data_IF_149029337350
#
_entry.id   IF_149029337350
#
_cell.length_a   1.000
_cell.length_b   1.000
_cell.length_c   1.000
_cell.angle_alpha   90.00
_cell.angle_beta   90.00
_cell.angle_gamma   90.00
#
_symmetry.space_group_name_H-M   'P 1'
#
loop_
_entity.id
_entity.type
_entity.pdbx_description
1 polymer ?
#
# COMPACT_ATOMS: atom_id res chain seq x y z
N UNK A 1 31.49 65.05 -59.02
CA UNK A 1 30.23 65.62 -57.77
C UNK A 1 29.11 64.50 -57.30
N UNK A 2 29.61 63.43 -56.34
CA UNK A 2 28.77 62.27 -56.14
C UNK A 2 27.52 63.44 -54.69
N UNK A 3 26.46 63.44 -54.88
CA UNK A 3 25.76 64.05 -54.28
C UNK A 3 25.92 64.10 -52.97
N UNK A 4 25.94 65.00 -51.81
CA UNK A 4 25.80 64.27 -50.47
C UNK A 4 24.91 63.53 -49.76
N UNK A 5 24.43 63.75 -50.33
CA UNK A 5 22.39 63.37 -50.36
C UNK A 5 23.00 61.74 -50.37
N UNK A 6 23.42 61.26 -50.93
CA UNK A 6 23.51 59.77 -51.18
C UNK A 6 24.47 58.96 -50.74
N UNK A 7 25.41 59.81 -49.85
CA UNK A 7 25.93 59.50 -49.15
C UNK A 7 25.70 59.13 -47.54
N UNK A 8 24.24 60.37 -47.52
CA UNK A 8 23.83 60.33 -45.95
C UNK A 8 22.78 59.23 -45.82
N UNK A 9 22.44 59.14 -46.84
CA UNK A 9 21.43 57.68 -46.91
C UNK A 9 22.29 56.29 -46.87
N UNK A 10 23.31 56.25 -47.57
CA UNK A 10 24.55 54.97 -47.23
C UNK A 10 24.82 54.71 -46.00
N UNK A 11 25.29 55.95 -45.03
CA UNK A 11 25.49 55.72 -43.74
C UNK A 11 24.69 55.73 -42.85
N UNK A 12 23.30 56.19 -42.72
CA UNK A 12 22.50 55.87 -42.09
C UNK A 12 21.39 54.17 -42.57
N UNK A 13 21.83 53.84 -43.98
CA UNK A 13 21.40 52.77 -44.27
C UNK A 13 22.37 51.83 -43.49
N UNK A 14 23.70 52.28 -43.64
CA UNK A 14 23.97 50.89 -42.75
C UNK A 14 24.20 50.94 -41.38
N UNK A 15 24.37 52.07 -40.36
CA UNK A 15 24.06 51.74 -39.21
C UNK A 15 22.53 51.65 -38.71
N UNK A 16 21.51 51.07 -39.63
CA UNK A 16 20.12 50.77 -39.26
C UNK A 16 20.20 49.16 -39.94
N UNK A 17 20.86 48.80 -40.53
CA UNK A 17 21.51 47.60 -40.86
C UNK A 17 22.38 46.61 -39.73
N UNK A 18 23.28 47.20 -39.46
CA UNK A 18 23.90 46.58 -38.11
C UNK A 18 23.28 46.19 -36.87
N UNK A 19 22.41 47.33 -36.34
CA UNK A 19 20.98 47.29 -35.58
C UNK A 19 20.29 46.35 -35.62
N UNK A 20 19.72 46.09 -37.16
CA UNK A 20 18.69 44.97 -37.13
C UNK A 20 19.56 43.32 -36.85
N UNK A 21 20.46 43.40 -37.45
CA UNK A 21 21.41 42.34 -37.58
C UNK A 21 22.26 41.62 -35.81
N UNK A 22 22.29 42.64 -35.13
CA UNK A 22 22.24 42.30 -33.83
C UNK A 22 20.85 42.10 -32.91
N UNK A 23 20.16 42.92 -33.32
CA UNK A 23 18.76 42.57 -33.13
C UNK A 23 18.44 40.45 -33.18
N UNK A 24 18.28 40.60 -34.46
CA UNK A 24 18.58 39.14 -35.79
C UNK A 24 18.80 38.39 -34.38
N UNK A 25 20.26 38.54 -34.20
CA UNK A 25 21.39 37.26 -33.71
C UNK A 25 20.88 37.35 -32.06
N UNK A 26 20.22 38.46 -31.16
CA UNK A 26 19.88 38.64 -30.00
C UNK A 26 18.39 37.76 -29.72
N UNK A 27 17.82 37.49 -30.58
CA UNK A 27 15.77 37.55 -30.62
C UNK A 27 16.64 35.85 -30.86
N UNK A 28 17.69 35.23 -31.76
CA UNK A 28 17.95 33.73 -32.50
C UNK A 28 18.53 33.01 -31.19
N UNK A 29 19.30 33.77 -30.23
CA UNK A 29 19.82 33.20 -28.76
C UNK A 29 19.09 33.41 -28.23
N UNK A 30 17.94 34.19 -27.78
CA UNK A 30 16.80 33.96 -27.33
C UNK A 30 15.83 32.82 -27.27
N UNK A 31 15.37 32.75 -28.81
CA UNK A 31 14.89 30.99 -28.96
C UNK A 31 15.27 29.56 -28.60
N UNK A 32 17.01 30.28 -29.17
CA UNK A 32 17.64 28.47 -28.50
C UNK A 32 18.21 28.60 -27.03
N UNK A 33 17.83 29.41 -26.31
CA UNK A 33 18.44 29.80 -24.74
C UNK A 33 16.76 29.24 -24.30
N UNK A 34 15.66 29.38 -24.53
CA UNK A 34 14.24 29.03 -24.30
C UNK A 34 14.26 27.76 -24.33
N UNK A 35 14.24 27.13 -25.95
CA UNK A 35 14.13 25.77 -26.30
C UNK A 35 15.21 24.79 -25.58
N UNK A 36 16.29 24.99 -24.98
CA UNK A 36 16.99 24.25 -24.14
C UNK A 36 16.65 24.07 -23.11
N UNK A 37 16.25 25.20 -22.61
CA UNK A 37 15.63 25.41 -20.64
C UNK A 37 14.37 24.31 -20.89
N UNK A 38 13.78 24.60 -22.26
CA UNK A 38 12.33 23.87 -21.80
C UNK A 38 12.48 22.09 -22.51
N UNK A 39 13.61 22.13 -23.05
CA UNK A 39 13.64 20.36 -23.29
C UNK A 39 14.43 19.68 -21.83
N UNK A 40 15.38 20.61 -21.31
CA UNK A 40 16.02 20.51 -20.19
C UNK A 40 15.33 20.23 -19.25
N UNK A 41 13.72 21.23 -18.72
CA UNK A 41 12.68 20.99 -17.86
C UNK A 41 12.15 19.73 -18.18
N UNK A 42 11.67 19.61 -19.44
CA UNK A 42 10.66 18.49 -19.76
C UNK A 42 11.78 16.63 -19.60
N UNK A 43 12.95 16.98 -20.05
CA UNK A 43 13.65 15.91 -19.38
C UNK A 43 13.85 15.52 -18.09
N UNK A 44 13.88 16.37 -17.29
CA UNK A 44 13.55 16.04 -15.73
C UNK A 44 12.73 15.75 -15.40
N UNK A 45 11.22 16.47 -15.67
CA UNK A 45 9.80 15.94 -15.92
C UNK A 45 9.64 14.84 -16.06
N UNK A 46 10.18 14.15 -17.32
CA UNK A 46 9.44 13.25 -17.82
C UNK A 46 10.75 11.75 -16.65
N UNK A 47 11.59 11.93 -16.30
CA UNK A 47 12.15 11.02 -15.71
C UNK A 47 11.77 11.06 -14.08
N UNK A 48 11.14 12.28 -14.14
CA UNK A 48 10.35 11.90 -12.78
C UNK A 48 9.16 11.12 -12.32
N UNK A 49 8.53 11.42 -13.50
CA UNK A 49 7.09 10.49 -14.03
C UNK A 49 7.71 9.30 -14.16
N UNK A 50 8.51 9.00 -14.87
CA UNK A 50 8.86 7.40 -14.74
C UNK A 50 9.77 6.64 -13.59
N UNK A 51 10.50 7.34 -12.66
CA UNK A 51 10.73 7.20 -11.35
C UNK A 51 9.24 6.72 -10.53
N UNK A 52 8.42 7.61 -10.69
CA UNK A 52 7.41 7.85 -9.67
C UNK A 52 6.25 6.51 -10.39
N UNK A 53 5.97 6.13 -11.55
CA UNK A 53 5.42 5.07 -11.91
C UNK A 53 6.31 3.74 -11.88
N UNK A 54 7.33 3.98 -12.13
CA UNK A 54 8.24 2.55 -11.79
C UNK A 54 8.28 1.91 -9.63
N UNK A 55 8.38 3.42 -8.71
CA UNK A 55 8.18 3.41 -7.47
C UNK A 55 6.67 2.70 -7.17
N UNK A 56 5.59 3.61 -7.86
CA UNK A 56 4.17 2.81 -7.83
C UNK A 56 3.74 1.43 -8.12
N UNK A 57 4.34 0.96 -9.61
CA UNK A 57 4.35 -0.52 -9.80
C UNK A 57 4.91 -1.44 -8.86
N UNK A 58 6.10 -1.10 -7.88
CA UNK A 58 6.73 -2.06 -7.34
C UNK A 58 5.97 -1.89 -5.82
N UNK A 59 5.71 -0.81 -4.86
CA UNK A 59 4.61 -0.26 -4.01
C UNK A 59 3.81 -1.14 -3.71
N UNK A 60 2.80 -0.38 -5.06
CA UNK A 60 1.35 -0.81 -4.75
C UNK A 60 0.73 -1.69 -5.70
N UNK A 61 1.06 -1.64 -7.02
CA UNK A 61 0.84 -2.89 -8.12
C UNK A 61 0.85 -3.91 -7.96
N UNK A 62 1.86 -4.28 -7.26
CA UNK A 62 2.17 -5.65 -7.18
C UNK A 62 2.05 -6.09 -5.49
N UNK A 63 1.26 -5.31 -4.73
CA UNK A 63 1.02 -5.73 -3.69
C UNK A 63 -0.89 -5.81 -3.59
N UNK A 64 -1.24 -5.12 -4.43
CA UNK A 64 -2.95 -5.30 -4.67
C UNK A 64 -3.67 -6.25 -4.30
N UNK A 65 -2.97 -7.54 -4.74
CA UNK A 65 -3.16 -8.75 -4.27
C UNK A 65 -3.53 -9.47 -2.99
N UNK A 66 -3.12 -8.56 -2.50
CA UNK A 66 -3.55 -8.61 -0.65
C UNK A 66 -4.97 -8.41 -0.44
N UNK A 67 -5.35 -7.62 -1.11
CA UNK A 67 -6.72 -7.03 -0.69
C UNK A 67 -7.67 -8.21 -1.03
N UNK A 68 -7.46 -8.83 -2.23
CA UNK A 68 -8.35 -9.98 -2.34
C UNK A 68 -7.98 -11.26 -1.17
N UNK A 69 -6.41 -11.64 -0.97
CA UNK A 69 -6.33 -13.08 -0.20
C UNK A 69 -7.04 -12.46 1.22
N UNK A 70 -7.13 -11.28 1.92
CA UNK A 70 -8.12 -11.22 2.91
C UNK A 70 -9.49 -11.72 2.62
N UNK A 71 -9.48 -10.72 1.30
CA UNK A 71 -11.51 -11.66 1.77
C UNK A 71 -11.35 -13.22 1.47
N UNK A 72 -10.64 -13.63 0.80
CA UNK A 72 -10.44 -15.01 0.74
C UNK A 72 -10.53 -15.85 2.17
N UNK A 73 -9.78 -14.99 3.19
CA UNK A 73 -9.21 -15.39 4.37
C UNK A 73 -10.41 -15.06 5.30
N UNK A 74 -11.80 -14.13 5.04
CA UNK A 74 -13.00 -14.18 5.54
C UNK A 74 -13.71 -14.88 5.28
N UNK A 75 -14.15 -14.86 3.89
CA UNK A 75 -14.54 -16.35 3.16
C UNK A 75 -14.42 -17.44 4.03
N UNK A 76 -13.54 -18.09 4.35
CA UNK A 76 -12.54 -19.06 4.78
C UNK A 76 -13.60 -19.48 6.28
N UNK A 77 -13.26 -17.99 7.19
CA UNK A 77 -13.39 -18.18 8.47
C UNK A 77 -15.01 -17.84 8.25
N UNK A 78 -15.88 -17.23 7.83
CA UNK A 78 -17.03 -17.53 7.82
C UNK A 78 -17.97 -18.76 7.92
N UNK A 79 -17.01 -19.88 6.63
CA UNK A 79 -17.55 -21.07 6.57
C UNK A 79 -17.02 -21.82 7.70
N UNK A 80 -16.42 -21.96 8.62
CA UNK A 80 -15.76 -22.15 9.97
C UNK A 80 -16.77 -22.16 10.64
N UNK A 81 -17.73 -22.72 11.18
CA UNK A 81 -18.59 -23.03 12.52
C UNK A 81 -17.78 -23.18 13.65
N UNK A 82 -18.26 -22.75 14.51
CA UNK A 82 -17.33 -23.04 16.29
C UNK A 82 -18.08 -23.78 16.55
N UNK A 83 -16.82 -24.62 17.29
CA UNK A 83 -17.70 -25.92 18.19
C UNK A 83 -18.26 -25.74 19.08
N UNK A 84 -19.83 -26.48 19.39
CA UNK A 84 -20.71 -26.19 20.06
C UNK A 84 -20.13 -26.65 22.08
N UNK A 85 -18.53 -27.13 21.65
CA UNK A 85 -18.44 -27.05 23.12
C UNK A 85 -17.71 -26.20 23.99
N UNK A 86 -16.92 -24.70 23.15
CA UNK A 86 -16.58 -23.55 23.55
C UNK A 86 -17.54 -22.41 23.24
N UNK A 87 -18.84 -22.84 22.91
CA UNK A 87 -19.53 -21.34 22.38
C UNK A 87 -20.77 -21.58 23.84
N UNK A 88 -20.72 -20.31 24.46
CA UNK A 88 -21.70 -20.56 26.02
C UNK A 88 -23.27 -20.21 25.38
N UNK A 89 -24.06 -21.74 24.87
CA UNK A 89 -25.17 -21.41 24.55
C UNK A 89 -25.48 -21.01 22.99
N UNK A 90 -24.52 -20.42 22.31
CA UNK A 90 -25.21 -19.76 21.15
C UNK A 90 -24.90 -21.15 20.13
N UNK A 91 -25.42 -21.77 19.23
CA UNK A 91 -25.48 -22.03 18.29
C UNK A 91 -24.70 -21.66 16.97
N UNK A 92 -24.18 -21.79 16.09
CA UNK A 92 -24.21 -21.37 14.85
C UNK A 92 -23.32 -20.14 14.35
N UNK A 93 -22.47 -19.59 15.72
CA UNK A 93 -21.36 -18.42 15.34
C UNK A 93 -20.36 -19.08 14.99
N UNK A 94 -19.53 -17.93 14.20
CA UNK A 94 -18.63 -18.51 12.77
C UNK A 94 -17.18 -17.77 13.50
N UNK A 95 -15.97 -18.54 13.17
CA UNK A 95 -14.70 -17.89 13.01
C UNK A 95 -14.55 -16.15 12.98
N UNK A 96 -15.42 -15.93 11.50
CA UNK A 96 -15.36 -14.53 11.52
C UNK A 96 -16.36 -13.56 12.82
N UNK A 97 -17.10 -14.13 13.19
CA UNK A 97 -17.71 -13.76 14.42
C UNK A 97 -16.58 -13.13 15.80
N UNK A 98 -15.69 -13.46 15.29
CA UNK A 98 -14.92 -13.28 16.55
C UNK A 98 -12.87 -12.34 16.03
N UNK A 99 -13.76 -11.64 14.85
CA UNK A 99 -12.69 -10.70 14.06
C UNK A 99 -13.19 -9.19 13.95
N UNK A 100 -12.27 -8.72 14.40
CA UNK A 100 -13.17 -7.18 13.45
C UNK A 100 -13.17 -6.90 12.36
N UNK A 101 -13.71 -7.45 11.44
CA UNK A 101 -14.04 -7.07 9.95
C UNK A 101 -14.55 -5.51 9.77
N UNK A 102 -14.97 -5.15 10.25
CA UNK A 102 -15.64 -3.69 10.02
C UNK A 102 -13.50 -2.79 9.85
N UNK A 103 -12.62 -3.01 11.18
CA UNK A 103 -11.79 -2.27 10.83
C UNK A 103 -11.12 -2.78 9.96
N UNK A 104 -10.87 -4.03 9.48
CA UNK A 104 -9.91 -4.58 8.04
C UNK A 104 -10.70 -3.97 7.21
N UNK A 105 -12.10 -4.09 6.84
CA UNK A 105 -12.54 -3.19 5.73
C UNK A 105 -12.43 -1.74 5.54
N UNK A 106 -12.40 -1.14 6.38
CA UNK A 106 -11.87 0.23 6.96
C UNK A 106 -10.88 0.51 5.77
N UNK A 107 -9.37 -0.20 6.17
CA UNK A 107 -8.27 -0.16 6.40
C UNK A 107 -8.50 -0.47 4.67
N UNK A 108 -8.93 -1.81 4.30
CA UNK A 108 -9.03 -2.25 2.89
C UNK A 108 -9.46 -0.75 1.75
N UNK A 109 -10.35 -0.06 2.28
CA UNK A 109 -11.42 0.81 1.96
C UNK A 109 -10.43 2.15 1.82
N UNK A 110 -9.55 2.64 2.76
CA UNK A 110 -8.20 3.47 2.79
C UNK A 110 -7.35 3.24 1.58
N UNK A 111 -7.25 1.55 1.56
CA UNK A 111 -6.03 1.22 0.66
C UNK A 111 -6.37 1.67 -1.01
N UNK A 112 -7.52 1.04 -1.07
CA UNK A 112 -8.25 1.57 -2.64
C UNK A 112 -8.47 2.45 -3.13
N UNK A 113 -8.70 3.65 -2.21
CA UNK A 113 -8.71 5.15 -1.91
C UNK A 113 -7.77 5.47 -2.24
N UNK A 114 -6.81 5.32 -1.70
CA UNK A 114 -5.36 5.86 -1.78
C UNK A 114 -4.63 5.46 -3.04
N UNK A 115 -4.76 3.86 -3.66
CA UNK A 115 -4.27 3.44 -4.65
C UNK A 115 -5.17 4.34 -6.12
N UNK A 116 -6.26 4.88 -5.79
CA UNK A 116 -6.76 5.49 -6.87
C UNK A 116 -6.12 6.87 -7.48
N UNK A 117 -5.93 7.64 -5.80
CA UNK A 117 -5.87 9.06 -5.68
C UNK A 117 -4.00 8.92 -6.38
N UNK A 118 -3.68 7.90 -6.27
CA UNK A 118 -1.77 7.78 -6.93
C UNK A 118 -2.04 7.52 -8.45
N UNK A 119 -3.14 6.63 -9.28
CA UNK A 119 -3.52 6.54 -10.41
C UNK A 119 -3.75 7.98 -11.23
N UNK A 120 -4.55 8.80 -10.45
CA UNK A 120 -5.39 9.71 -10.62
C UNK A 120 -4.09 11.11 -11.00
N UNK A 121 -3.16 11.14 -10.00
CA UNK A 121 -1.91 11.66 -10.32
C UNK A 121 -0.90 11.53 -11.22
N UNK A 122 -0.95 10.22 -11.30
CA UNK A 122 0.06 9.50 -12.31
C UNK A 122 -0.49 9.78 -13.88
N UNK A 123 -1.53 9.23 -13.76
CA UNK A 123 -2.46 10.00 -15.10
C UNK A 123 -2.59 11.54 -15.76
N UNK A 124 -2.63 12.51 -14.71
CA UNK A 124 -2.44 13.92 -14.40
C UNK A 124 -1.48 14.27 -14.96
N UNK A 125 -0.38 13.91 -14.58
CA UNK A 125 0.95 13.97 -14.77
C UNK A 125 1.68 13.82 -16.18
N UNK A 126 1.45 11.96 -16.40
CA UNK A 126 1.44 12.02 -17.83
C UNK A 126 1.06 12.77 -18.91
N UNK A 127 -0.65 12.98 -19.01
CA UNK A 127 -1.37 14.06 -19.78
C UNK A 127 -0.37 15.41 -19.81
N UNK A 128 -0.02 15.90 -18.69
CA UNK A 128 0.47 16.80 -19.02
C UNK A 128 2.32 17.29 -19.52
N UNK A 129 2.63 16.05 -19.51
CA UNK A 129 4.27 15.90 -19.83
C UNK A 129 4.17 15.61 -21.15
N UNK A 130 2.75 15.08 -21.56
CA UNK A 130 2.38 14.83 -23.17
C UNK A 130 2.35 16.10 -23.68
N UNK A 131 1.80 16.86 -23.05
CA UNK A 131 1.55 18.12 -23.75
C UNK A 131 2.53 18.86 -23.70
N UNK A 132 3.37 18.55 -23.20
CA UNK A 132 4.38 19.87 -22.68
C UNK A 132 5.20 19.31 -24.17
N UNK A 133 5.56 18.09 -24.40
CA UNK A 133 6.29 17.58 -25.58
C UNK A 133 5.52 17.61 -26.88
N UNK A 134 4.63 17.44 -26.59
CA UNK A 134 3.65 18.07 -28.12
C UNK A 134 4.17 19.86 -28.43
N UNK A 135 3.77 20.36 -27.80
CA UNK A 135 4.59 21.82 -27.85
C UNK A 135 6.33 21.99 -28.19
N UNK A 136 6.76 21.21 -27.05
CA UNK A 136 8.38 21.05 -27.19
C UNK A 136 8.60 20.79 -28.69
N UNK A 137 8.28 19.63 -29.30
CA UNK A 137 8.23 19.26 -30.72
C UNK A 137 7.58 20.17 -31.79
N UNK A 138 6.44 20.66 -31.57
CA UNK A 138 6.26 21.89 -32.30
C UNK A 138 7.30 23.04 -32.84
N UNK A 139 7.50 23.29 -31.72
CA UNK A 139 8.55 24.45 -31.61
C UNK A 139 9.95 24.47 -32.24
N UNK A 140 10.54 23.44 -31.97
CA UNK A 140 11.62 22.66 -32.31
C UNK A 140 11.63 22.41 -33.92
N UNK A 141 10.74 22.31 -34.47
CA UNK A 141 10.26 21.71 -35.95
C UNK A 141 10.38 23.13 -36.25
N UNK A 142 9.38 23.92 -36.16
CA UNK A 142 9.22 25.19 -36.90
C UNK A 142 10.74 25.85 -36.46
N UNK A 143 11.29 26.30 -35.54
CA UNK A 143 12.77 26.44 -35.53
C UNK A 143 13.76 25.88 -36.61
N UNK A 144 13.94 24.45 -36.74
CA UNK A 144 14.40 23.75 -37.67
C UNK A 144 13.82 24.78 -38.94
N UNK A 145 12.94 24.33 -39.30
CA UNK A 145 12.23 24.75 -40.57
C UNK A 145 12.80 26.55 -41.00
N UNK A 146 12.78 26.98 -40.17
CA UNK A 146 13.44 28.59 -40.39
C UNK A 146 15.08 28.34 -40.80
N UNK A 147 15.71 27.79 -40.20
CA UNK A 147 17.18 27.16 -40.08
C UNK A 147 17.25 26.73 -41.38
N UNK A 148 16.91 26.13 -41.99
CA UNK A 148 16.93 25.07 -43.05
C UNK A 148 16.25 26.00 -44.41
N UNK A 149 15.90 26.79 -43.86
CA UNK A 149 15.61 27.70 -45.02
C UNK A 149 16.32 28.98 -45.10
N UNK A 150 16.62 29.59 -44.21
CA UNK A 150 18.02 30.44 -44.09
C UNK A 150 19.92 29.33 -44.92
N UNK A 151 19.53 28.33 -44.46
CA UNK A 151 20.59 27.65 -45.27
C UNK A 151 20.63 27.78 -46.72
N UNK A 152 19.18 27.15 -47.24
CA UNK A 152 18.96 27.38 -48.47
C UNK A 152 19.29 28.48 -49.80
N UNK A 153 18.88 29.70 -48.64
CA UNK A 153 18.89 30.93 -49.12
C UNK A 153 19.92 31.18 -49.03
N UNK A 154 21.14 31.23 -48.13
CA UNK A 154 22.63 31.33 -48.15
C UNK A 154 23.62 30.43 -49.59
N UNK A 155 23.00 29.79 -50.04
CA UNK A 155 23.60 28.73 -50.92
C UNK A 155 22.60 29.39 -52.15
N UNK A 156 22.36 30.50 -52.50
CA UNK A 156 21.18 30.87 -53.38
C UNK A 156 21.35 32.57 -53.85
N UNK A 157 22.31 33.36 -52.92
CA UNK A 157 22.35 34.30 -53.07
C UNK A 157 23.70 34.90 -53.73
N UNK A 158 24.58 34.30 -54.46
CA UNK A 158 25.87 34.30 -55.20
C UNK A 158 25.64 35.08 -56.29
N UNK A 159 24.39 35.47 -56.54
CA UNK A 159 24.35 35.98 -57.71
C UNK A 159 23.44 36.95 -58.59
N UNK A 160 23.16 38.03 -57.33
CA UNK A 160 22.19 39.21 -57.71
C UNK A 160 22.26 40.01 -56.91
N UNK A 161 22.78 41.54 -57.17
CA UNK A 161 23.34 42.23 -55.85
C UNK A 161 22.25 43.52 -55.82
N UNK A 162 21.90 44.04 -54.99
CA UNK A 162 21.11 45.00 -54.29
C UNK A 162 19.50 44.64 -53.82
N UNK A 163 18.74 44.95 -54.47
CA UNK A 163 17.59 44.85 -54.00
C UNK A 163 16.85 43.53 -53.47
N UNK A 164 17.65 42.65 -53.57
CA UNK A 164 17.02 41.44 -53.21
C UNK A 164 17.18 41.18 -51.58
N UNK A 165 18.69 41.65 -50.83
CA UNK A 165 19.04 41.60 -49.34
C UNK A 165 18.31 42.52 -48.35
N UNK A 166 17.32 43.42 -48.73
CA UNK A 166 16.11 44.41 -47.79
C UNK A 166 15.15 43.24 -47.77
N UNK A 167 14.33 42.53 -48.91
CA UNK A 167 12.92 41.65 -48.73
C UNK A 167 13.46 40.30 -48.07
N UNK A 168 14.81 39.30 -47.54
CA UNK A 168 15.12 38.75 -47.19
C UNK A 168 14.84 38.54 -46.10
N UNK A 169 16.20 39.69 -45.67
CA UNK A 169 16.33 40.58 -44.29
C UNK A 169 15.08 40.63 -43.53
N UNK A 170 13.64 41.17 -44.51
CA UNK A 170 12.13 41.01 -43.24
C UNK A 170 12.13 40.31 -43.38
N UNK A 171 12.01 39.20 -44.36
CA UNK A 171 11.16 38.21 -44.21
C UNK A 171 11.37 36.69 -43.10
N UNK A 172 13.05 37.01 -42.54
CA UNK A 172 13.58 36.02 -41.24
C UNK A 172 13.49 36.78 -39.93
N UNK A 173 13.17 38.41 -40.28
CA UNK A 173 12.97 39.19 -39.01
C UNK A 173 10.86 38.45 -38.69
N UNK A 174 10.39 38.50 -39.80
CA UNK A 174 8.82 38.29 -39.37
C UNK A 174 8.92 37.09 -39.05
N UNK A 175 9.55 35.79 -39.42
CA UNK A 175 9.62 34.15 -39.02
C UNK A 175 10.35 34.22 -37.68
N UNK A 176 11.04 34.91 -37.29
CA UNK A 176 11.86 34.80 -35.67
C UNK A 176 11.09 35.19 -34.56
N UNK A 177 10.37 36.64 -35.63
CA UNK A 177 8.92 37.31 -34.43
C UNK A 177 8.16 36.12 -34.21
N UNK A 178 7.59 35.30 -35.38
CA UNK A 178 6.40 34.86 -35.46
C UNK A 178 6.78 33.32 -34.59
N UNK A 179 8.05 33.07 -34.36
CA UNK A 179 8.25 31.92 -33.04
C UNK A 179 8.26 32.53 -31.80
N UNK A 180 8.92 33.56 -31.65
CA UNK A 180 8.70 34.06 -30.47
C UNK A 180 7.49 34.38 -29.88
N UNK A 181 6.35 34.82 -31.01
CA UNK A 181 5.03 35.06 -30.59
C UNK A 181 4.73 33.71 -29.94
N UNK A 182 4.82 32.58 -31.37
CA UNK A 182 4.21 31.40 -30.59
C UNK A 182 4.80 30.92 -29.09
N UNK A 183 5.88 31.03 -28.32
CA UNK A 183 6.88 30.32 -27.64
C UNK A 183 6.02 31.38 -26.57
N UNK A 184 5.52 32.61 -26.93
CA UNK A 184 4.98 33.44 -25.41
C UNK A 184 3.45 32.76 -25.39
N UNK A 185 2.70 32.57 -26.54
CA UNK A 185 1.51 31.58 -26.71
C UNK A 185 1.60 30.47 -26.21
N UNK A 186 2.79 29.72 -26.24
CA UNK A 186 3.16 28.16 -25.59
C UNK A 186 3.32 28.33 -24.09
N UNK A 187 4.29 29.67 -23.55
CA UNK A 187 4.52 29.71 -22.00
C UNK A 187 3.48 30.37 -21.62
N UNK A 188 2.44 30.57 -22.03
CA UNK A 188 1.22 30.43 -21.19
C UNK A 188 0.50 29.02 -20.46
N UNK A 189 0.35 28.24 -22.08
CA UNK A 189 -0.04 26.10 -21.72
C UNK A 189 1.19 25.69 -20.61
N UNK A 190 2.19 26.28 -21.09
CA UNK A 190 3.31 25.83 -20.04
C UNK A 190 3.32 25.84 -18.89
N UNK A 191 2.70 27.05 -18.22
CA UNK A 191 2.82 27.55 -17.12
C UNK A 191 1.82 26.93 -16.71
N UNK A 192 0.66 26.91 -17.34
CA UNK A 192 -0.64 25.54 -16.95
C UNK A 192 -0.53 24.38 -16.85
N UNK A 193 0.41 23.58 -17.46
CA UNK A 193 0.60 22.62 -17.14
C UNK A 193 1.75 22.22 -16.47
N UNK A 194 2.84 22.93 -15.98
CA UNK A 194 3.45 22.91 -14.81
C UNK A 194 3.05 23.06 -13.42
N UNK A 195 2.06 23.95 -13.51
CA UNK A 195 0.88 24.43 -12.33
C UNK A 195 0.03 23.30 -12.26
N UNK A 196 -0.45 22.58 -13.13
CA UNK A 196 -1.35 21.04 -12.82
C UNK A 196 -0.35 20.09 -12.49
N UNK A 197 1.19 19.70 -12.99
CA UNK A 197 1.67 18.82 -12.29
C UNK A 197 1.99 19.64 -11.15
N UNK A 198 2.38 20.65 -10.48
CA UNK A 198 2.78 21.34 -9.39
C UNK A 198 1.39 21.10 -8.41
N UNK A 199 0.12 21.33 -8.81
CA UNK A 199 -0.90 21.25 -8.11
C UNK A 199 -1.80 19.90 -7.75
N UNK A 200 -1.38 18.85 -8.77
CA UNK A 200 -1.55 17.67 -8.19
C UNK A 200 -0.57 17.08 -6.62
N UNK A 201 0.47 17.63 -6.64
CA UNK A 201 1.52 17.48 -5.67
C UNK A 201 1.01 18.69 -4.36
N UNK A 202 0.59 19.95 -4.94
CA UNK A 202 0.00 20.56 -3.87
C UNK A 202 -1.28 19.85 -3.21
N UNK A 203 -2.19 19.10 -3.60
CA UNK A 203 -3.43 18.61 -3.52
C UNK A 203 -3.30 17.48 -2.39
N UNK A 204 -2.04 16.66 -3.11
CA UNK A 204 -1.68 15.03 -2.07
C UNK A 204 -1.21 16.29 -1.07
N UNK A 205 -0.03 16.89 -0.82
CA UNK A 205 0.66 17.61 0.46
C UNK A 205 -0.86 18.24 1.56
N UNK A 206 -2.07 19.04 1.08
CA UNK A 206 -3.09 19.60 1.50
C UNK A 206 -3.59 18.78 2.94
N UNK A 207 -3.19 17.71 3.00
CA UNK A 207 -3.64 16.54 4.01
C UNK A 207 -2.54 16.70 5.08
N UNK A 208 -1.59 16.31 4.56
CA UNK A 208 -0.34 17.07 5.60
C UNK A 208 -0.01 18.40 6.49
N UNK A 209 -1.09 18.57 7.02
CA UNK A 209 -0.90 19.91 7.79
C UNK A 209 0.21 20.40 8.54
N UNK A 210 0.67 21.82 7.93
CA UNK A 210 1.74 23.02 8.83
C UNK A 210 3.33 22.78 8.87
N UNK A 211 3.67 22.73 7.64
CA UNK A 211 5.15 22.74 7.01
C UNK A 211 5.05 24.25 6.21
N UNK A 212 4.49 25.44 6.41
CA UNK A 212 5.38 26.61 5.63
C UNK A 212 6.91 26.29 4.72
N UNK A 213 7.08 25.57 3.94
CA UNK A 213 8.05 25.60 3.20
C UNK A 213 7.99 26.22 1.75
N UNK A 214 8.95 27.74 1.55
CA UNK A 214 8.45 27.86 0.23
C UNK A 214 8.98 27.53 -1.12
N UNK A 215 8.02 27.04 -2.10
CA UNK A 215 8.26 26.49 -3.45
C UNK A 215 10.07 26.58 -4.10
N UNK A 216 10.36 25.25 -3.57
CA UNK A 216 11.79 25.12 -4.31
C UNK A 216 11.45 23.70 -5.30
N UNK A 217 12.11 23.45 -6.31
CA UNK A 217 11.88 22.15 -7.10
C UNK A 217 12.12 21.13 -6.56
N UNK A 218 12.54 20.89 -4.71
CA UNK A 218 12.91 19.58 -4.24
C UNK A 218 11.42 19.36 -3.88
N UNK A 219 10.30 20.06 -4.24
CA UNK A 219 9.09 19.54 -2.84
C UNK A 219 8.14 18.48 -3.77
N UNK A 220 8.17 18.78 -5.28
CA UNK A 220 7.93 17.88 -6.15
C UNK A 220 7.87 16.16 -5.65
N UNK A 221 9.08 16.26 -5.69
CA UNK A 221 9.48 14.67 -4.93
C UNK A 221 8.88 14.19 -3.71
N UNK A 222 9.02 14.99 -2.63
CA UNK A 222 8.24 14.92 -1.55
C UNK A 222 7.06 14.49 -1.45
N UNK A 223 5.81 15.20 -2.47
CA UNK A 223 4.90 14.77 -2.76
C UNK A 223 4.55 13.33 -2.75
N UNK A 224 4.94 12.83 -3.82
CA UNK A 224 4.46 11.50 -4.21
C UNK A 224 5.58 10.29 -3.29
N UNK A 225 6.24 10.53 -2.94
CA UNK A 225 7.20 9.64 -1.87
C UNK A 225 6.33 9.55 -0.58
N UNK A 226 5.62 10.82 -0.19
CA UNK A 226 4.67 10.90 1.01
C UNK A 226 3.55 9.77 1.06
N UNK A 227 2.67 9.87 -0.08
CA UNK A 227 1.53 9.63 -0.80
C UNK A 227 1.81 7.42 -1.01
N UNK A 228 2.74 7.45 -1.38
CA UNK A 228 3.69 6.34 -1.75
C UNK A 228 3.84 5.41 0.11
N UNK A 229 4.68 6.00 0.83
CA UNK A 229 4.70 5.90 2.21
C UNK A 229 3.41 5.43 2.68
N UNK A 230 2.62 6.31 2.22
CA UNK A 230 1.32 6.19 2.88
C UNK A 230 0.82 4.54 3.26
N UNK A 231 0.67 4.59 1.73
CA UNK A 231 0.25 3.14 0.96
C UNK A 231 1.11 2.26 1.51
N UNK A 232 2.38 2.23 1.48
CA UNK A 232 3.51 1.17 1.76
C UNK A 232 2.85 0.93 3.13
N UNK A 233 2.92 1.74 3.98
CA UNK A 233 2.49 1.36 5.30
C UNK A 233 1.09 0.84 5.90
N UNK A 234 0.05 1.61 5.07
CA UNK A 234 -1.47 0.45 4.72
C UNK A 234 -1.34 -0.60 4.64
N UNK A 235 -0.40 -0.85 3.58
CA UNK A 235 0.11 -2.57 3.42
C UNK A 235 0.65 -3.07 4.16
N UNK A 236 1.57 -3.14 4.39
CA UNK A 236 2.41 -3.45 6.02
C UNK A 236 1.55 -4.11 7.03
N UNK A 237 0.20 -3.06 7.44
CA UNK A 237 -0.38 -2.97 8.09
C UNK A 237 -1.29 -4.60 7.88
N UNK A 238 -1.90 -4.35 6.41
CA UNK A 238 -2.81 -5.51 6.27
C UNK A 238 -2.17 -6.78 5.42
N UNK A 239 -0.98 -6.67 5.62
CA UNK A 239 -0.48 -7.80 5.42
C UNK A 239 0.32 -8.81 6.49
N UNK A 240 0.50 -7.87 7.79
CA UNK A 240 0.72 -8.19 9.33
C UNK A 240 -0.92 -8.88 9.75
N UNK A 241 -2.15 -7.99 9.26
CA UNK A 241 -3.45 -8.48 10.00
C UNK A 241 -4.00 -10.12 8.71
N UNK A 242 -3.29 -10.20 7.63
CA UNK A 242 -3.39 -11.35 6.76
C UNK A 242 -2.80 -12.32 7.43
N UNK A 243 -1.83 -12.13 7.91
CA UNK A 243 -0.73 -13.16 8.49
C UNK A 243 -1.15 -13.65 9.79
N UNK A 244 -1.99 -12.55 10.65
CA UNK A 244 -2.57 -12.67 12.25
C UNK A 244 -3.81 -13.74 11.56
N UNK A 245 -4.65 -13.81 10.85
CA UNK A 245 -6.00 -13.98 10.67
C UNK A 245 -5.83 -15.63 9.76
N UNK A 246 -4.39 -15.59 9.16
CA UNK A 246 -4.69 -16.71 9.10
C UNK A 246 -3.64 -18.07 10.06
N UNK A 247 -3.02 -17.01 11.03
CA UNK A 247 -1.79 -18.06 12.11
C UNK A 247 -3.50 -17.85 12.91
N UNK A 248 -4.64 -17.36 13.18
CA UNK A 248 -5.55 -17.62 13.73
C UNK A 248 -6.54 -18.99 13.28
N UNK A 249 -6.85 -19.06 11.80
CA UNK A 249 -7.48 -20.30 11.71
C UNK A 249 -6.85 -21.41 12.04
N UNK A 250 -5.31 -21.73 11.53
CA UNK A 250 -4.56 -22.41 12.05
C UNK A 250 -4.58 -22.86 13.52
N UNK A 251 -4.33 -22.02 14.52
CA UNK A 251 -4.30 -22.08 15.40
C UNK A 251 -5.61 -22.52 16.77
N UNK A 252 -7.01 -21.97 15.99
CA UNK A 252 -8.57 -23.05 16.08
C UNK A 252 -8.04 -24.29 15.74
N UNK A 253 -7.90 -24.59 14.45
CA UNK A 253 -8.08 -26.24 14.31
C UNK A 253 -7.04 -26.93 14.92
N UNK A 254 -5.51 -26.02 15.77
CA UNK A 254 -5.08 -27.06 16.59
C UNK A 254 -5.61 -27.34 17.86
N UNK A 255 -6.41 -26.01 18.45
CA UNK A 255 -7.26 -26.29 19.62
C UNK A 255 -8.41 -27.18 19.91
N UNK A 256 -9.15 -27.12 18.35
CA UNK A 256 -9.78 -28.67 18.33
C UNK A 256 -9.18 -30.36 18.65
N UNK A 257 -8.09 -29.91 18.32
CA UNK A 257 -7.56 -31.63 18.38
C UNK A 257 -6.79 -31.68 19.45
N UNK A 258 -6.49 -30.81 20.59
CA UNK A 258 -6.27 -30.49 21.59
C UNK A 258 -7.39 -30.50 22.80
N UNK A 259 -8.41 -30.39 22.30
CA UNK A 259 -9.89 -30.48 22.98
C UNK A 259 -9.88 -32.14 22.81
N UNK A 260 -10.18 -32.72 22.21
CA UNK A 260 -10.36 -33.83 21.65
C UNK A 260 -9.99 -35.15 22.59
N UNK A 261 -8.49 -34.44 22.18
CA UNK A 261 -7.65 -35.21 23.42
C UNK A 261 -7.50 -35.01 24.94
N UNK A 262 -7.97 -33.81 25.40
CA UNK A 262 -8.87 -33.94 26.74
C UNK A 262 -9.95 -34.21 27.35
N UNK A 263 -10.66 -34.52 26.27
CA UNK A 263 -11.89 -35.16 26.63
C UNK A 263 -11.92 -36.93 26.32
N UNK A 264 -11.13 -37.37 25.77
CA UNK A 264 -10.48 -38.54 25.21
C UNK A 264 -10.29 -38.92 26.58
N UNK A 265 -8.77 -38.15 27.14
CA UNK A 265 -8.39 -38.24 28.53
C UNK A 265 -9.55 -38.36 29.95
N UNK A 266 -10.11 -37.68 29.71
CA UNK A 266 -11.52 -37.59 30.78
C UNK A 266 -11.90 -38.67 30.55
N UNK A 267 -12.41 -38.71 29.81
CA UNK A 267 -13.37 -40.69 29.14
C UNK A 267 -12.42 -42.15 29.86
N UNK A 268 -11.19 -42.04 29.23
CA UNK A 268 -10.55 -42.99 30.21
C UNK A 268 -9.78 -42.84 31.50
N UNK A 269 -9.96 -41.90 32.06
CA UNK A 269 -9.70 -41.60 33.29
C UNK A 269 -10.94 -41.91 34.52
N UNK A 270 -12.08 -41.84 33.54
CA UNK A 270 -13.15 -41.86 34.36
C UNK A 270 -13.70 -43.31 34.36
N UNK A 271 -13.48 -44.03 33.06
CA UNK A 271 -13.49 -45.51 33.42
C UNK A 271 -12.51 -46.24 33.75
N UNK A 272 -11.23 -45.80 33.99
CA UNK A 272 -10.55 -46.38 34.88
C UNK A 272 -10.72 -46.11 36.25
N UNK A 273 -11.49 -44.91 36.63
CA UNK A 273 -12.03 -44.70 38.25
C UNK A 273 -13.54 -45.93 38.60
N UNK A 274 -14.23 -46.10 37.47
CA UNK A 274 -15.26 -46.79 37.34
C UNK A 274 -14.64 -48.28 37.76
N UNK A 275 -13.74 -48.45 36.75
CA UNK A 275 -13.53 -50.19 36.68
C UNK A 275 -12.15 -50.46 38.54
N UNK A 276 -12.04 -49.54 38.40
CA UNK A 276 -11.28 -49.69 40.19
C UNK A 276 -12.30 -49.94 40.91
N UNK A 277 -13.18 -49.12 41.20
CA UNK A 277 -14.56 -48.99 41.98
C UNK A 277 -15.44 -50.40 42.12
N UNK A 278 -15.55 -50.82 40.84
CA UNK A 278 -16.33 -51.94 40.71
C UNK A 278 -15.09 -53.23 41.35
N UNK A 279 -13.96 -53.17 41.16
CA UNK A 279 -12.95 -54.32 41.46
C UNK A 279 -13.03 -53.99 43.03
N UNK A 280 -13.14 -52.90 43.96
CA UNK A 280 -13.04 -52.58 45.16
C UNK A 280 -14.46 -53.47 45.76
N UNK A 281 -15.52 -52.93 45.05
CA UNK A 281 -16.80 -53.34 45.68
C UNK A 281 -16.73 -55.01 45.49
N UNK A 282 -16.20 -55.41 44.33
CA UNK A 282 -16.19 -57.31 44.19
C UNK A 282 -15.00 -57.79 45.50
N UNK A 283 -14.23 -57.29 45.91
CA UNK A 283 -13.17 -57.89 46.65
C UNK A 283 -13.99 -57.75 48.23
N UNK A 284 -14.54 -56.47 48.39
CA UNK A 284 -15.56 -56.39 49.56
C UNK A 284 -16.93 -57.31 49.53
N UNK A 285 -17.16 -58.02 48.26
CA UNK A 285 -18.43 -58.53 48.50
C UNK A 285 -17.82 -60.50 48.81
N UNK A 286 -17.09 -60.42 48.06
CA UNK A 286 -16.12 -62.08 48.31
C UNK A 286 -16.11 -61.95 49.57
N UNK A 287 -15.32 -61.11 50.38
CA UNK A 287 -14.48 -60.98 51.78
C UNK A 287 -15.88 -61.09 52.56
N UNK A 288 -17.26 -60.82 52.28
CA UNK A 288 -18.01 -60.58 52.96
C UNK A 288 -18.63 -62.08 53.21
N UNK A 289 -18.90 -63.06 51.30
CA UNK A 289 -19.52 -64.13 51.58
C UNK A 289 -18.12 -64.81 52.16
N UNK A 290 -17.32 -64.78 52.23
CA UNK A 290 -16.25 -66.10 53.27
C UNK A 290 -16.47 -65.58 54.32
N UNK A 291 -16.51 -64.59 54.92
CA UNK A 291 -17.30 -64.59 56.60
C UNK A 291 -18.50 -65.59 56.77
N UNK A 292 -19.58 -64.70 55.65
CA UNK A 292 -20.52 -65.81 56.14
C UNK A 292 -20.20 -67.00 56.12
N UNK A 293 -19.82 -67.66 55.03
CA UNK A 293 -19.77 -68.81 55.22
C UNK A 293 -19.18 -69.44 56.39
N UNK A 294 -17.34 -68.75 56.70
CA UNK A 294 -17.34 -68.99 58.29
C UNK A 294 -17.95 -69.02 59.41
N UNK A 295 -18.89 -67.66 59.27
CA UNK A 295 -19.78 -67.83 60.61
C UNK A 295 -20.78 -68.96 60.80
N UNK A 296 -21.39 -69.83 58.88
CA UNK A 296 -22.60 -70.60 59.12
C UNK A 296 -21.66 -71.71 59.66
N UNK A 297 -20.61 -72.38 59.22
CA UNK A 297 -19.90 -73.23 59.85
C UNK A 297 -19.51 -73.48 61.13
N UNK A 298 -19.10 -72.18 61.47
CA UNK A 298 -18.26 -72.71 62.87
C UNK A 298 -18.80 -71.60 64.10
N UNK A 299 -19.60 -70.50 63.83
CA UNK A 299 -20.68 -69.47 65.09
C UNK A 299 -21.26 -70.45 66.02
N UNK A 300 -21.40 -71.57 65.85
CA UNK A 300 -22.43 -72.22 66.49
C UNK A 300 -21.51 -72.90 67.76
N UNK A 301 -20.25 -73.15 67.46
CA UNK A 301 -18.81 -72.97 68.83
C UNK A 301 -18.49 -72.34 69.32
N UNK A 302 -18.40 -71.08 68.49
CA UNK A 302 -17.56 -69.98 68.86
C UNK A 302 -18.45 -69.20 70.17
N UNK A 303 -17.98 -68.77 71.27
CA UNK A 303 -18.42 -67.44 71.98
C UNK A 303 -18.36 -66.39 71.32
N UNK A 304 -19.85 -65.37 71.13
CA UNK A 304 -19.36 -64.23 70.26
C UNK A 304 -18.74 -63.10 70.90
N UNK A 305 -18.28 -63.71 72.68
CA UNK A 305 -17.09 -62.42 73.55
C UNK A 305 -15.96 -62.75 73.01
N UNK A 306 -15.37 -63.93 72.09
CA UNK A 306 -13.74 -64.23 71.85
C UNK A 306 -13.48 -63.17 70.80
N UNK A 307 -14.19 -63.01 69.89
CA UNK A 307 -13.98 -62.00 68.80
C UNK A 307 -15.12 -61.11 68.31
N UNK A 308 -14.81 -59.93 68.77
CA UNK A 308 -16.78 -59.34 68.28
C UNK A 308 -16.14 -58.85 67.02
N UNK A 309 -15.17 -58.84 66.00
CA UNK A 309 -14.80 -58.62 64.58
C UNK A 309 -15.48 -59.25 63.93
N UNK A 310 -15.59 -60.64 64.24
CA UNK A 310 -16.61 -61.56 63.44
C UNK A 310 -18.05 -61.05 63.03
N UNK A 311 -18.51 -59.95 63.91
CA UNK A 311 -20.28 -59.97 63.55
C UNK A 311 -19.80 -58.44 62.83
N UNK A 312 -18.79 -58.13 62.16
CA UNK A 312 -18.46 -56.44 61.70
C UNK A 312 -18.27 -56.76 59.96
N UNK A 313 -18.93 -56.09 59.13
CA UNK A 313 -19.05 -56.51 57.73
C UNK A 313 -17.84 -56.00 57.44
N UNK A 314 -17.41 -56.62 55.74
CA UNK A 314 -16.17 -55.96 55.52
C UNK A 314 -16.01 -54.41 55.59
N UNK A 315 -14.84 -53.52 55.49
CA UNK A 315 -14.95 -52.31 55.30
C UNK A 315 -14.76 -51.99 53.77
N UNK A 316 -15.82 -50.60 53.71
CA UNK A 316 -15.91 -50.47 52.95
C UNK A 316 -15.28 -49.42 52.56
N UNK A 317 -14.97 -49.04 51.27
CA UNK A 317 -13.60 -47.63 50.47
C UNK A 317 -14.64 -47.08 49.63
N UNK A 318 -14.06 -45.52 49.58
CA UNK A 318 -15.11 -44.76 48.49
C UNK A 318 -13.48 -43.83 47.69
N UNK A 319 -13.41 -43.84 46.79
CA UNK A 319 -12.36 -43.07 45.89
C UNK A 319 -13.60 -41.47 45.93
N UNK A 320 -12.65 -40.27 46.34
CA UNK A 320 -13.32 -39.11 46.57
C UNK A 320 -12.71 -38.69 45.92
N UNK A 321 -12.92 -37.70 44.29
CA UNK A 321 -12.45 -36.86 43.65
C UNK A 321 -11.61 -35.47 44.67
N UNK A 322 -10.63 -35.10 44.40
CA UNK A 322 -10.21 -34.14 45.14
C UNK A 322 -9.72 -33.05 43.58
N UNK A 323 -10.85 -31.83 44.02
CA UNK A 323 -10.64 -30.60 43.30
C UNK A 323 -9.81 -29.45 43.96
N UNK A 324 -8.60 -29.33 43.45
CA UNK A 324 -7.50 -28.57 43.76
C UNK A 324 -8.33 -27.22 43.63
N UNK A 325 -9.03 -26.80 44.65
CA UNK A 325 -9.88 -25.21 44.87
C UNK A 325 -8.66 -24.24 45.05
N UNK A 326 -7.90 -23.86 44.16
CA UNK A 326 -6.71 -22.84 44.51
C UNK A 326 -7.50 -21.33 45.22
N UNK A 327 -8.67 -21.45 45.70
CA UNK A 327 -9.07 -19.87 46.21
C UNK A 327 -9.29 -20.14 47.77
N UNK A 328 -9.15 -20.86 48.60
CA UNK A 328 -9.33 -20.42 50.13
C UNK A 328 -8.19 -20.49 50.36
N UNK A 329 -7.13 -19.44 50.17
CA UNK A 329 -5.83 -19.19 50.81
C UNK A 329 -5.63 -17.29 50.89
N UNK A 330 -6.69 -16.29 49.72
CA UNK A 330 -6.36 -15.14 49.16
C UNK A 330 -7.60 -14.53 50.09
N UNK A 331 -8.21 -15.24 51.31
CA UNK A 331 -9.17 -14.29 52.51
C UNK A 331 -9.13 -14.29 53.66
N UNK A 332 -7.22 -14.32 53.76
CA UNK A 332 -7.01 -14.31 55.36
C UNK A 332 -5.90 -13.63 55.09
N UNK A 333 -5.90 -12.15 54.75
CA UNK A 333 -4.95 -11.08 55.49
C UNK A 333 -5.98 -10.13 55.32
#
# INVERSE_FOLDING_TARGET
MFSKSTIFVEFTMASTSLYYTEAIQGLTQTIENRLHELSSKLSTAQMRLSQAQEHAQEAIFQRQPILQDIDDIFQRLKNVEVDSSFANEKTGETLFDFIDSDTVRSLQQDAVFRIKEVEEALSAHHYAVNRIIAINRFLCKRYDSIQDRQLERSKNTSTSEGTKVSIDFYNDLVWKVAIFLDMEQCDRYLVQYYTAISGVHTRLNTKCINHTYPFSNAGIMCSYNHLLNEIETLFEELYSLRDFYRQFDLTYAKLLQELHRRQMFERNTEQTIQEMIRAVHCQVDEENLRREEFKQEHFRYLPAALSPQLNISARRFRIVEIIDSDEESANKV
#
